data_IF_728330686762
#
_entry.id   IF_728330686762
#
_cell.length_a   1.000
_cell.length_b   1.000
_cell.length_c   1.000
_cell.angle_alpha   90.00
_cell.angle_beta   90.00
_cell.angle_gamma   90.00
#
_symmetry.space_group_name_H-M   'P 1'
#
loop_
_entity.id
_entity.type
_entity.pdbx_description
1 polymer ?
#
# COMPACT_ATOMS: atom_id res chain seq x y z
N UNK A 1 2.02 1.28 -9.90
CA UNK A 1 2.07 0.58 -11.09
C UNK A 1 0.74 0.81 -11.74
N UNK A 2 1.03 0.73 -13.16
CA UNK A 2 -0.27 0.54 -14.44
C UNK A 2 0.55 -0.63 -14.88
N UNK A 3 -0.98 -1.43 -14.90
CA UNK A 3 -0.94 -2.50 -15.56
C UNK A 3 -2.21 -2.65 -16.57
N UNK A 4 -1.31 -3.44 -17.87
CA UNK A 4 -2.21 -3.41 -19.18
C UNK A 4 -1.67 -4.33 -20.42
N UNK A 5 -2.27 -4.58 -21.08
CA UNK A 5 -2.19 -5.25 -22.29
C UNK A 5 -1.71 -4.49 -23.64
N UNK A 6 -0.61 -4.70 -24.34
CA UNK A 6 -0.93 -4.17 -25.24
C UNK A 6 -0.22 -5.17 -26.67
N UNK A 7 -0.86 -5.41 -27.69
CA UNK A 7 -0.62 -6.38 -28.48
C UNK A 7 0.00 -7.88 -28.04
N UNK A 8 -1.48 -8.55 -27.18
CA UNK A 8 -0.84 -9.64 -26.69
C UNK A 8 0.12 -9.71 -25.20
N UNK A 9 0.73 -8.99 -25.06
CA UNK A 9 1.84 -9.15 -23.88
C UNK A 9 1.49 -8.34 -23.17
N UNK A 10 1.56 -8.59 -21.73
CA UNK A 10 1.41 -7.76 -20.80
C UNK A 10 2.72 -6.97 -20.34
N UNK A 11 2.23 -5.81 -19.78
CA UNK A 11 2.78 -5.04 -19.39
C UNK A 11 2.96 -4.42 -18.17
N UNK A 12 3.88 -4.10 -17.18
CA UNK A 12 3.48 -3.54 -15.95
C UNK A 12 4.40 -2.42 -15.69
N UNK A 13 4.43 -1.20 -15.65
CA UNK A 13 5.05 0.22 -15.50
C UNK A 13 4.93 0.65 -14.34
N UNK A 14 6.19 0.83 -14.27
CA UNK A 14 5.63 1.61 -12.43
C UNK A 14 5.94 3.16 -12.60
N UNK A 15 4.70 3.86 -12.08
CA UNK A 15 3.96 4.96 -13.13
C UNK A 15 4.53 6.47 -11.68
N UNK A 16 4.69 6.04 -10.83
CA UNK A 16 5.29 6.95 -9.54
C UNK A 16 5.78 6.25 -8.80
N UNK A 17 6.67 6.73 -7.52
CA UNK A 17 7.40 6.33 -6.24
C UNK A 17 6.64 7.37 -5.41
N UNK A 18 6.18 9.02 -5.86
CA UNK A 18 6.40 10.06 -4.86
C UNK A 18 5.25 9.84 -3.62
N UNK A 19 5.96 10.68 -2.85
CA UNK A 19 4.88 10.94 -1.65
C UNK A 19 3.41 11.34 -2.23
N UNK A 20 2.41 10.99 -2.31
CA UNK A 20 1.36 11.89 -2.13
C UNK A 20 1.20 13.26 -1.36
N UNK A 21 1.35 13.02 0.20
CA UNK A 21 1.41 14.78 0.73
C UNK A 21 2.82 15.08 0.25
N UNK A 22 2.38 16.43 -0.28
CA UNK A 22 3.60 17.67 -1.11
C UNK A 22 3.78 18.91 -0.11
N UNK A 23 1.91 18.85 0.49
CA UNK A 23 2.39 20.11 1.14
C UNK A 23 1.75 20.08 2.82
N UNK A 24 1.95 20.80 3.53
CA UNK A 24 1.42 20.79 5.22
C UNK A 24 0.21 20.37 5.21
N UNK A 25 -0.59 21.18 4.66
CA UNK A 25 -2.31 20.66 4.64
C UNK A 25 -2.75 19.09 3.72
N UNK A 26 -1.80 18.84 2.91
CA UNK A 26 -1.95 17.46 2.43
C UNK A 26 -2.41 16.47 3.75
N UNK A 27 -3.59 15.86 3.11
CA UNK A 27 -3.68 14.23 3.96
C UNK A 27 -3.76 13.64 3.20
N UNK A 28 -3.71 12.10 4.25
CA UNK A 28 -3.60 10.39 3.34
C UNK A 28 -4.94 10.19 3.29
N UNK A 29 -6.06 11.59 2.66
CA UNK A 29 -7.49 11.12 2.86
C UNK A 29 -7.49 10.26 1.22
N UNK A 30 -8.71 9.61 0.89
CA UNK A 30 -8.76 9.05 -0.84
C UNK A 30 -8.86 10.55 -1.72
N UNK A 31 -9.22 11.75 -1.25
CA UNK A 31 -9.83 12.26 -2.07
C UNK A 31 -8.38 13.20 -2.19
N UNK A 32 -7.09 13.37 -1.45
CA UNK A 32 -5.46 13.58 -1.92
C UNK A 32 -4.97 12.67 -2.85
N UNK A 33 -5.18 11.44 -2.45
CA UNK A 33 -5.03 10.03 -3.29
C UNK A 33 -5.74 10.30 -4.66
N UNK A 34 -7.07 10.53 -4.61
CA UNK A 34 -7.13 10.56 -6.30
C UNK A 34 -6.64 11.75 -7.05
N UNK A 35 -6.93 13.22 -6.47
CA UNK A 35 -5.79 14.24 -7.43
C UNK A 35 -4.51 13.66 -8.00
N UNK A 36 -3.63 12.62 -6.63
CA UNK A 36 -2.51 12.60 -6.99
C UNK A 36 -2.47 11.59 -8.54
N UNK A 37 -3.24 10.49 -8.40
CA UNK A 37 -3.48 9.68 -9.20
C UNK A 37 -3.78 10.25 -10.53
N UNK A 38 -5.09 11.08 -10.48
CA UNK A 38 -5.25 11.80 -11.79
C UNK A 38 -4.43 12.86 -12.46
N UNK A 39 -3.21 13.25 -11.36
CA UNK A 39 -2.25 14.03 -12.06
C UNK A 39 -1.36 13.36 -12.85
N UNK A 40 -0.81 12.07 -12.09
CA UNK A 40 -0.04 11.28 -12.72
C UNK A 40 -0.69 10.26 -14.10
N UNK A 41 -1.92 9.96 -13.85
CA UNK A 41 -1.78 9.42 -15.32
C UNK A 41 -2.44 10.13 -15.90
N UNK A 42 -2.27 11.62 -16.04
CA UNK A 42 -2.41 12.74 -17.57
C UNK A 42 -0.76 13.19 -17.72
N UNK A 43 0.04 12.57 -17.29
CA UNK A 43 1.49 12.66 -17.63
C UNK A 43 1.87 11.01 -18.60
N UNK A 44 0.92 10.57 -18.45
CA UNK A 44 0.81 9.44 -19.60
C UNK A 44 -0.29 9.61 -20.64
N UNK A 45 -0.75 10.67 -20.87
CA UNK A 45 -2.58 11.09 -21.25
C UNK A 45 -2.90 10.10 -21.24
N UNK A 46 -3.18 9.41 -19.97
CA UNK A 46 -4.45 8.65 -19.51
C UNK A 46 -5.86 9.11 -18.60
N UNK A 47 -6.50 8.91 -18.17
CA UNK A 47 -7.80 9.21 -17.62
C UNK A 47 -7.81 8.38 -16.44
N UNK A 48 -8.49 8.88 -15.42
CA UNK A 48 -9.11 7.85 -14.67
C UNK A 48 -10.40 6.94 -15.18
N UNK A 49 -11.14 7.74 -15.99
CA UNK A 49 -12.22 6.44 -16.30
C UNK A 49 -11.47 5.51 -17.24
N UNK A 50 -10.28 5.39 -17.40
CA UNK A 50 -9.34 3.83 -18.00
C UNK A 50 -8.63 3.33 -17.16
N UNK A 51 -9.37 3.84 -15.89
CA UNK A 51 -8.83 2.51 -15.02
C UNK A 51 -9.79 1.70 -14.71
N UNK A 52 -9.41 0.13 -15.14
CA UNK A 52 -10.74 -1.04 -14.88
C UNK A 52 -10.98 -1.09 -13.32
N UNK A 53 -9.58 -1.30 -12.56
CA UNK A 53 -9.77 -1.83 -11.18
C UNK A 53 -8.82 -1.22 -10.56
N UNK A 54 -9.10 -1.13 -9.06
CA UNK A 54 -7.29 -0.50 -8.31
C UNK A 54 -7.18 -1.60 -7.48
N UNK A 55 -5.94 -1.84 -7.24
CA UNK A 55 -5.38 -2.89 -6.57
C UNK A 55 -4.49 -2.12 -5.17
N UNK A 56 -4.91 -3.03 -3.58
CA UNK A 56 -4.56 -2.21 -2.71
C UNK A 56 -5.00 -2.40 -1.56
N UNK A 57 -4.02 -1.99 -0.33
CA UNK A 57 -3.71 -3.32 0.54
C UNK A 57 -4.82 -2.14 2.10
N UNK A 58 -4.85 -0.63 2.12
CA UNK A 58 -5.88 -0.49 3.08
C UNK A 58 -7.43 0.54 2.80
N UNK A 59 -8.16 1.14 4.16
CA UNK A 59 -8.96 1.22 4.24
C UNK A 59 -9.51 2.54 3.08
N UNK A 60 -8.28 4.20 2.87
CA UNK A 60 -8.64 5.17 2.21
C UNK A 60 -8.19 4.59 1.19
N UNK A 61 -7.69 3.08 0.61
CA UNK A 61 -7.84 2.99 -0.68
C UNK A 61 -9.22 2.52 -1.22
N UNK A 62 -9.91 1.87 -0.11
CA UNK A 62 -11.35 1.38 -0.36
C UNK A 62 -12.48 2.87 -1.11
N UNK A 63 -12.20 4.27 -0.44
CA UNK A 63 -13.13 5.04 -0.81
C UNK A 63 -12.58 5.50 -1.95
N UNK A 64 -11.41 5.54 -1.71
CA UNK A 64 -10.58 5.97 -3.51
C UNK A 64 -11.31 4.76 -4.46
N UNK A 65 -11.09 3.46 -4.72
CA UNK A 65 -12.21 3.09 -5.91
C UNK A 65 -13.37 3.60 -5.78
N UNK A 66 -14.06 3.59 -4.34
CA UNK A 66 -15.44 4.55 -4.98
C UNK A 66 -15.52 5.93 -5.24
N UNK A 67 -14.68 6.67 -5.08
CA UNK A 67 -14.53 8.13 -5.96
C UNK A 67 -14.14 7.87 -7.46
N UNK A 68 -13.17 6.69 -7.74
CA UNK A 68 -13.18 6.74 -8.80
C UNK A 68 -14.10 5.89 -9.64
N UNK A 69 -14.73 5.28 -8.94
CA UNK A 69 -16.02 4.44 -9.83
C UNK A 69 -15.37 3.24 -10.27
N UNK A 70 -14.81 2.68 -9.71
CA UNK A 70 -14.01 1.24 -9.92
C UNK A 70 -13.57 0.50 -9.05
N UNK A 71 -13.51 -1.08 -9.38
CA UNK A 71 -13.27 -2.70 -8.47
C UNK A 71 -12.29 -1.88 -8.01
N UNK A 72 -12.25 -2.55 -6.30
CA UNK A 72 -10.97 -2.65 -5.54
C UNK A 72 -10.81 -4.15 -5.63
N UNK A 73 -9.75 -4.38 -5.68
CA UNK A 73 -9.02 -5.90 -5.13
C UNK A 73 -7.49 -5.47 -4.37
N UNK A 74 -8.35 -6.66 -3.49
CA UNK A 74 -7.57 -6.41 -2.19
C UNK A 74 -6.41 -6.88 -2.44
N UNK A 75 -5.01 -6.36 -2.04
CA UNK A 75 -3.90 -6.60 -2.33
C UNK A 75 -3.23 -7.75 -1.97
N UNK A 76 -2.56 -8.66 -2.40
CA UNK A 76 -2.26 -10.46 -2.20
C UNK A 76 -1.32 -10.48 -1.06
N UNK A 77 -0.76 -9.86 -0.64
CA UNK A 77 0.19 -9.67 0.54
C UNK A 77 -0.75 -9.27 1.73
N UNK A 78 -1.94 -8.11 1.69
CA UNK A 78 -2.45 -8.54 2.32
C UNK A 78 -3.40 -9.38 3.00
N UNK A 79 -3.92 -10.11 1.87
CA UNK A 79 -4.51 -11.45 2.00
C UNK A 79 -3.58 -12.87 3.04
N UNK A 80 -2.33 -12.24 2.23
CA UNK A 80 -0.97 -13.61 3.00
C UNK A 80 -0.67 -13.31 4.48
N UNK A 81 -0.54 -11.90 4.86
CA UNK A 81 -0.63 -11.44 6.39
C UNK A 81 -1.97 -11.72 6.46
N UNK A 82 -3.00 -11.24 6.64
CA UNK A 82 -4.62 -11.92 7.25
C UNK A 82 -4.10 -13.71 7.68
N UNK A 83 -3.68 -14.27 6.14
CA UNK A 83 -3.54 -15.76 6.77
C UNK A 83 -2.73 -16.22 7.62
N UNK A 84 -1.69 -15.53 7.62
CA UNK A 84 -0.47 -15.48 8.19
C UNK A 84 -1.21 -15.56 9.82
N UNK A 85 -1.99 -14.32 9.98
CA UNK A 85 -2.62 -13.72 11.38
C UNK A 85 -2.99 -15.45 11.53
N UNK A 86 -3.75 -15.42 10.73
CA UNK A 86 -4.88 -16.58 11.54
C UNK A 86 -4.35 -18.10 11.57
N UNK A 87 -2.87 -18.51 10.81
CA UNK A 87 -2.66 -19.67 10.57
C UNK A 87 -1.79 -19.55 12.22
N UNK A 88 -1.42 -18.42 12.78
CA UNK A 88 -0.07 -18.35 13.72
C UNK A 88 -1.25 -17.88 15.46
N UNK A 89 -2.23 -17.74 14.54
CA UNK A 89 -3.53 -17.63 15.98
C UNK A 89 -3.35 -18.39 17.14
N UNK A 90 -3.57 -19.68 17.12
CA UNK A 90 -2.85 -20.58 18.44
C UNK A 90 -1.10 -20.25 19.26
N UNK A 91 -0.56 -19.32 18.40
CA UNK A 91 0.87 -19.58 19.16
C UNK A 91 1.25 -17.44 19.74
N UNK A 92 -0.15 -17.02 19.80
CA UNK A 92 0.12 -15.47 19.68
C UNK A 92 0.77 -15.26 21.25
N UNK A 93 1.24 -16.27 22.48
CA UNK A 93 1.92 -15.85 23.69
C UNK A 93 3.17 -15.81 23.52
N UNK A 94 3.75 -16.86 22.56
CA UNK A 94 4.75 -16.91 22.11
C UNK A 94 5.31 -16.10 21.58
N UNK A 95 4.49 -15.75 19.82
CA UNK A 95 4.76 -14.93 18.97
C UNK A 95 5.20 -13.46 20.06
N UNK A 96 4.34 -13.23 21.25
CA UNK A 96 4.70 -11.72 21.88
C UNK A 96 5.21 -11.80 22.77
N UNK A 97 5.76 -13.46 23.08
CA UNK A 97 7.51 -13.47 23.97
C UNK A 97 8.60 -13.29 23.24
N UNK A 98 8.50 -13.71 21.91
CA UNK A 98 9.61 -13.36 20.86
C UNK A 98 9.37 -11.84 20.60
N UNK A 99 8.41 -10.68 20.26
CA UNK A 99 8.63 -10.07 20.29
C UNK A 99 9.18 -9.59 21.27
N UNK A 100 9.04 -9.11 22.42
CA UNK A 100 9.25 -8.72 23.85
C UNK A 100 10.97 -9.40 23.76
N UNK A 101 11.23 -9.67 23.61
CA UNK A 101 12.84 -10.67 23.16
C UNK A 101 13.88 -9.41 21.97
N UNK A 102 12.66 -9.27 21.29
CA UNK A 102 13.44 -8.52 20.18
C UNK A 102 13.96 -6.71 20.09
N UNK A 103 12.23 -6.42 20.97
CA UNK A 103 12.48 -4.98 21.35
C UNK A 103 14.17 -4.76 22.38
N UNK A 104 13.93 -5.74 23.08
CA UNK A 104 14.98 -5.78 24.68
C UNK A 104 16.34 -5.82 23.83
N UNK A 105 16.63 -6.48 22.96
CA UNK A 105 17.94 -6.59 22.11
C UNK A 105 17.59 -5.47 21.12
N UNK A 106 16.55 -4.69 20.64
CA UNK A 106 17.30 -3.79 19.59
C UNK A 106 17.61 -2.37 20.49
N UNK A 107 16.94 -2.39 21.52
CA UNK A 107 17.48 -1.40 22.58
C UNK A 107 18.74 -1.38 23.12
N UNK A 108 19.45 -2.89 23.80
CA UNK A 108 20.73 -2.99 23.85
C UNK A 108 21.75 -2.87 23.03
N UNK A 109 21.26 -3.43 21.30
CA UNK A 109 22.08 -2.59 20.21
C UNK A 109 22.06 -1.33 19.72
N UNK A 110 21.06 -0.85 20.20
CA UNK A 110 21.05 0.69 20.08
C UNK A 110 21.76 1.95 21.63
N UNK A 111 21.81 1.19 22.61
CA UNK A 111 22.57 1.64 23.47
C UNK A 111 24.45 1.44 23.23
N UNK A 112 24.60 0.46 22.98
CA UNK A 112 25.82 -0.18 22.71
C UNK A 112 26.40 0.86 21.30
N UNK A 113 25.41 1.92 20.44
CA UNK A 113 26.30 2.65 19.66
C UNK A 113 26.10 3.96 20.24
N UNK A 114 25.85 4.28 21.24
CA UNK A 114 25.90 5.35 22.02
C UNK A 114 27.23 5.38 22.89
N UNK A 115 28.24 4.08 22.94
CA UNK A 115 29.31 4.11 23.88
C UNK A 115 30.24 4.47 22.45
#
# INVERSE_FOLDING_TARGET
FGSYEKDGVHVQQLLSLTTIIHEPDDDHSAKTHYTAIKSFLALYKKAIKQCVFFVGDNCGVNKLAELMFVSLIGCASHRLNLAVKAYTQQHVDELAKIQQLMIKLRTLNQASKLL
#
